data_IF_423190960405
#
_entry.id   IF_423190960405
#
_cell.length_a   1.000
_cell.length_b   1.000
_cell.length_c   1.000
_cell.angle_alpha   90.00
_cell.angle_beta   90.00
_cell.angle_gamma   90.00
#
_symmetry.space_group_name_H-M   'P 1'
#
loop_
_entity.id
_entity.type
_entity.pdbx_description
1 polymer ?
#
# COMPACT_ATOMS: atom_id res chain seq x y z
N UNK A 1 12.13 4.51 -11.88
CA UNK A 1 11.09 5.17 -11.01
C UNK A 1 10.74 5.22 -9.67
N UNK A 2 10.29 6.33 -8.91
CA UNK A 2 10.09 5.87 -7.51
C UNK A 2 9.14 5.09 -6.85
N UNK A 3 8.87 4.55 -7.98
CA UNK A 3 7.61 3.43 -7.68
C UNK A 3 7.54 2.41 -8.21
N UNK A 4 8.61 1.71 -8.84
CA UNK A 4 9.25 0.10 -8.41
C UNK A 4 10.19 0.07 -7.43
N UNK A 5 9.66 0.58 -6.36
CA UNK A 5 10.81 -0.01 -4.89
C UNK A 5 10.08 -0.70 -4.04
N UNK A 6 11.20 -2.08 -3.97
CA UNK A 6 10.11 -2.70 -3.46
C UNK A 6 9.96 -2.53 -2.06
N UNK A 7 8.33 -3.31 -1.23
CA UNK A 7 8.36 -2.99 -0.16
C UNK A 7 9.68 -3.59 0.54
N UNK A 8 9.50 -3.10 2.15
CA UNK A 8 10.42 -3.17 3.26
C UNK A 8 10.32 -5.01 3.76
N UNK A 9 8.90 -5.28 3.14
CA UNK A 9 8.71 -6.58 3.40
C UNK A 9 7.59 -7.28 2.42
N UNK A 10 7.72 -8.22 1.31
CA UNK A 10 6.54 -8.96 0.59
C UNK A 10 5.57 -9.20 1.37
N UNK A 11 4.31 -8.14 0.59
CA UNK A 11 3.19 -8.85 1.08
C UNK A 11 2.20 -10.06 0.42
N UNK A 12 2.57 -11.21 0.94
CA UNK A 12 1.75 -12.33 0.10
C UNK A 12 0.12 -12.28 0.18
N UNK A 13 -0.50 -12.01 -1.07
CA UNK A 13 -2.47 -12.17 -1.20
C UNK A 13 -2.52 -13.32 -0.74
N UNK A 14 -3.78 -13.74 -0.50
CA UNK A 14 -4.18 -15.14 -0.40
C UNK A 14 -4.46 -15.53 -1.98
N UNK A 15 -4.29 -14.75 -2.55
CA UNK A 15 -4.25 -16.04 -4.34
C UNK A 15 -2.22 -15.95 -4.44
N UNK A 16 -1.73 -15.87 -3.62
CA UNK A 16 0.07 -15.87 -3.74
C UNK A 16 0.85 -14.60 -4.27
N UNK A 17 -0.34 -13.39 -4.70
CA UNK A 17 0.46 -12.74 -5.61
C UNK A 17 1.44 -11.51 -4.11
N UNK A 18 2.74 -11.29 -4.86
CA UNK A 18 3.49 -10.72 -3.55
C UNK A 18 3.19 -9.23 -4.81
N UNK A 19 2.93 -8.16 -3.68
CA UNK A 19 2.25 -6.77 -3.60
C UNK A 19 3.91 -5.96 -3.98
N UNK A 20 4.24 -5.39 -5.18
CA UNK A 20 4.85 -4.03 -4.76
C UNK A 20 4.33 -2.68 -4.62
N UNK A 21 4.85 -1.84 -4.04
CA UNK A 21 4.59 -0.10 -4.30
C UNK A 21 3.95 0.73 -5.18
N UNK A 22 3.86 -0.27 -6.15
CA UNK A 22 3.62 0.02 -7.93
C UNK A 22 2.13 -0.84 -7.90
N UNK A 23 2.18 -2.34 -7.10
CA UNK A 23 1.01 -3.29 -7.03
C UNK A 23 -0.08 -2.69 -6.57
N UNK A 24 0.63 -2.19 -5.22
CA UNK A 24 -0.32 -1.15 -4.17
C UNK A 24 -1.41 0.40 -4.45
N UNK A 25 -0.25 0.90 -5.22
CA UNK A 25 -0.95 2.19 -5.84
C UNK A 25 -2.01 1.55 -7.21
N UNK A 26 -1.75 0.52 -7.72
CA UNK A 26 -2.82 0.16 -9.18
C UNK A 26 -3.87 -0.51 -8.54
N UNK A 27 -3.67 -1.38 -7.11
CA UNK A 27 -5.15 -1.91 -6.39
C UNK A 27 -5.56 -0.64 -5.65
N UNK A 28 -5.09 0.14 -5.14
CA UNK A 28 -5.85 1.44 -4.60
C UNK A 28 -6.88 2.25 -5.95
N UNK A 29 -6.17 2.65 -7.01
CA UNK A 29 -6.97 3.22 -7.71
C UNK A 29 -7.79 1.98 -8.52
N UNK A 30 -7.76 1.00 -8.51
CA UNK A 30 -8.91 0.20 -8.59
C UNK A 30 -9.81 -0.14 -7.85
N UNK A 31 -10.32 0.13 -6.70
CA UNK A 31 -10.88 0.30 -5.32
C UNK A 31 -11.95 1.06 -5.98
N UNK A 32 -13.38 0.46 -5.84
CA UNK A 32 -14.19 1.37 -5.89
C UNK A 32 -14.65 2.49 -5.14
N UNK A 33 -15.06 4.09 -5.55
CA UNK A 33 -15.43 5.16 -4.44
C UNK A 33 -15.49 5.22 -3.22
N UNK A 34 -16.17 4.41 -2.98
CA UNK A 34 -16.59 4.31 -1.54
C UNK A 34 -15.52 3.84 -0.58
N UNK A 35 -14.94 2.57 -1.46
CA UNK A 35 -13.57 1.99 -0.66
C UNK A 35 -12.28 3.06 -0.51
N UNK A 36 -12.12 3.57 -1.36
CA UNK A 36 -11.01 4.79 -1.71
C UNK A 36 -10.98 5.76 -0.24
N UNK A 37 -12.60 5.91 0.02
CA UNK A 37 -12.96 7.26 0.84
C UNK A 37 -12.50 6.80 2.23
N UNK A 38 -12.47 4.97 2.99
CA UNK A 38 -12.39 4.42 3.37
C UNK A 38 -10.86 5.28 4.65
N UNK A 39 -11.08 5.55 5.63
CA UNK A 39 -9.97 6.05 6.34
C UNK A 39 -8.67 5.58 5.97
N UNK A 40 -9.05 4.22 6.20
CA UNK A 40 -7.56 3.49 6.23
C UNK A 40 -7.06 3.33 4.85
N UNK A 41 -7.59 3.22 3.74
CA UNK A 41 -7.48 3.28 2.26
C UNK A 41 -6.62 5.19 1.79
N UNK A 42 -7.36 5.88 2.78
CA UNK A 42 -6.79 7.28 2.44
C UNK A 42 -5.66 7.34 3.24
N UNK A 43 -5.28 6.89 4.51
CA UNK A 43 -3.93 6.70 5.12
C UNK A 43 -3.20 5.71 4.48
N UNK A 44 -3.06 4.98 3.88
CA UNK A 44 -2.62 3.87 2.71
C UNK A 44 -1.84 4.93 2.15
N UNK A 45 -2.78 6.03 1.24
CA UNK A 45 -2.72 6.58 -0.11
C UNK A 45 -1.02 7.99 0.64
N UNK A 46 -1.51 8.35 1.51
CA UNK A 46 -0.92 9.87 2.28
C UNK A 46 0.64 8.93 2.50
N UNK A 47 0.66 7.54 2.90
CA UNK A 47 2.00 7.06 3.49
C UNK A 47 2.74 6.42 1.91
N UNK A 48 2.14 5.82 1.20
CA UNK A 48 2.49 5.59 -0.04
C UNK A 48 3.05 6.94 -0.92
N UNK A 49 2.73 7.75 -0.56
CA UNK A 49 3.19 9.17 -1.57
C UNK A 49 4.16 9.96 -0.74
N UNK A 50 4.15 9.76 0.54
CA UNK A 50 5.56 9.85 1.42
C UNK A 50 6.90 8.82 1.29
N UNK A 51 6.34 7.54 0.82
CA UNK A 51 7.18 6.61 0.43
C UNK A 51 8.00 6.97 -0.74
N UNK A 52 7.10 7.45 -1.51
CA UNK A 52 7.54 7.38 -2.70
C UNK A 52 8.34 8.91 -3.10
N UNK A 53 8.08 9.96 -2.49
CA UNK A 53 9.14 11.16 -2.06
C UNK A 53 10.63 11.26 -1.36
N UNK A 54 11.58 11.31 -1.62
CA UNK A 54 12.49 11.29 -1.97
C UNK A 54 13.54 11.03 -0.71
N UNK A 55 12.96 11.37 0.29
CA UNK A 55 13.91 12.00 1.94
C UNK A 55 13.06 11.31 3.35
N UNK A 56 12.44 10.17 3.36
CA UNK A 56 11.94 9.56 5.08
C UNK A 56 12.60 8.24 4.64
N UNK A 57 12.82 7.49 5.81
CA UNK A 57 13.54 6.44 5.62
C UNK A 57 12.98 5.74 6.63
N UNK A 58 11.99 6.06 7.43
CA UNK A 58 10.99 5.60 7.97
C UNK A 58 9.60 5.64 7.36
N UNK A 59 8.90 6.08 6.24
CA UNK A 59 7.66 6.42 5.61
C UNK A 59 7.52 4.91 4.94
N UNK A 60 8.48 4.36 4.23
CA UNK A 60 8.17 2.71 2.99
C UNK A 60 8.13 1.77 4.84
N UNK A 61 8.09 2.03 6.13
CA UNK A 61 7.79 0.82 6.90
C UNK A 61 6.47 1.28 7.56
N UNK A 62 5.97 2.51 7.73
CA UNK A 62 4.50 2.97 7.94
C UNK A 62 3.64 2.66 6.91
N UNK A 63 3.99 3.10 5.77
CA UNK A 63 3.39 2.65 4.42
C UNK A 63 3.38 1.06 4.75
N UNK A 64 3.96 0.05 4.65
CA UNK A 64 3.61 -1.10 4.55
C UNK A 64 3.07 -1.52 5.57
N UNK A 65 3.07 -1.11 7.00
CA UNK A 65 2.29 -1.60 7.68
C UNK A 65 0.82 -0.87 7.84
N UNK A 66 0.33 -0.05 7.18
CA UNK A 66 -0.74 0.63 6.98
C UNK A 66 -1.30 -0.26 5.87
N UNK A 67 -1.22 -0.71 4.77
CA UNK A 67 -1.07 -1.71 3.32
C UNK A 67 -1.46 -2.98 4.25
N UNK A 68 -0.96 -3.43 5.18
CA UNK A 68 -0.77 -4.56 5.37
C UNK A 68 -2.42 -4.72 6.30
N UNK A 69 -2.61 -3.89 6.93
CA UNK A 69 -3.57 -3.53 7.84
C UNK A 69 -5.02 -3.07 6.85
N UNK A 70 -5.28 -2.47 5.70
CA UNK A 70 -6.10 -2.39 4.91
C UNK A 70 -6.78 -3.61 4.16
N UNK A 71 -5.16 -4.49 3.69
CA UNK A 71 -5.80 -5.50 3.32
C UNK A 71 -5.94 -6.72 4.39
N UNK A 72 -5.86 -6.67 5.60
CA UNK A 72 -6.77 -7.79 6.50
C UNK A 72 -8.23 -7.10 6.23
N UNK A 73 -8.41 -6.03 6.75
CA UNK A 73 -9.41 -5.69 6.68
C UNK A 73 -10.41 -5.90 5.54
N UNK A 74 -10.06 -5.84 4.45
CA UNK A 74 -10.93 -6.39 3.17
C UNK A 74 -10.75 -8.10 3.30
N UNK A 75 -10.12 -8.84 4.14
CA UNK A 75 -10.10 -10.28 3.97
C UNK A 75 -9.29 -10.90 2.83
N UNK A 76 -7.56 -9.80 2.77
CA UNK A 76 -6.75 -10.55 1.19
C UNK A 76 -5.91 -11.09 1.86
N UNK A 77 -5.61 -10.98 3.02
CA UNK A 77 -4.10 -11.47 3.81
C UNK A 77 -5.00 -12.43 5.07
#
# INVERSE_FOLDING_TARGET
MPWSRKLIEPITLKDGRVLTVADARAFMLALPERRQMAPYWQYATELLLKAATRNSVDAPRDAWAQLRRALMAEGMV
#
